data_IF_298360762606
#
_entry.id   IF_298360762606
#
_cell.length_a   1.000
_cell.length_b   1.000
_cell.length_c   1.000
_cell.angle_alpha   90.00
_cell.angle_beta   90.00
_cell.angle_gamma   90.00
#
_symmetry.space_group_name_H-M   'P 1'
#
loop_
_entity.id
_entity.type
_entity.pdbx_description
1 polymer ?
#
# COMPACT_ATOMS: atom_id res chain seq x y z
N UNK A 1 12.89 -51.13 -19.07
CA UNK A 1 12.96 -49.28 -19.02
C UNK A 1 11.75 -48.65 -19.33
N UNK A 2 10.60 -49.76 -19.17
CA UNK A 2 9.31 -49.69 -19.03
C UNK A 2 8.72 -49.09 -17.25
N UNK A 3 8.88 -49.81 -16.65
CA UNK A 3 8.36 -50.14 -15.27
C UNK A 3 8.88 -48.36 -14.19
N UNK A 4 10.47 -47.96 -15.23
CA UNK A 4 10.71 -46.48 -14.39
C UNK A 4 9.59 -45.25 -14.90
N UNK A 5 9.19 -45.47 -16.54
CA UNK A 5 8.17 -44.42 -16.97
C UNK A 5 7.00 -44.35 -16.31
N UNK A 6 6.44 -45.66 -15.69
CA UNK A 6 4.98 -46.37 -14.88
C UNK A 6 5.25 -45.37 -13.27
N UNK A 7 6.15 -45.54 -12.95
CA UNK A 7 6.53 -44.98 -11.61
C UNK A 7 6.36 -43.20 -11.54
N UNK A 8 7.07 -43.06 -12.63
CA UNK A 8 7.21 -41.45 -12.52
C UNK A 8 5.69 -41.04 -13.16
N UNK A 9 5.24 -41.26 -13.72
CA UNK A 9 3.59 -40.79 -14.74
C UNK A 9 2.51 -41.16 -13.37
N UNK A 10 2.77 -42.10 -12.59
CA UNK A 10 1.88 -42.52 -11.39
C UNK A 10 2.30 -40.76 -9.85
N UNK A 11 3.70 -40.68 -9.76
CA UNK A 11 4.10 -39.47 -9.39
C UNK A 11 3.98 -38.14 -9.87
N UNK A 12 3.77 -38.00 -10.95
CA UNK A 12 3.64 -36.91 -11.42
C UNK A 12 1.74 -36.84 -11.24
N UNK A 13 0.84 -37.57 -11.20
CA UNK A 13 -0.53 -37.93 -11.10
C UNK A 13 -0.80 -37.34 -9.50
N UNK A 14 0.04 -37.75 -9.01
CA UNK A 14 -0.34 -37.71 -7.04
C UNK A 14 0.61 -35.72 -7.05
N UNK A 15 1.29 -35.45 -7.31
CA UNK A 15 1.96 -34.28 -7.83
C UNK A 15 0.56 -33.19 -8.29
N UNK A 16 -0.52 -33.66 -9.05
CA UNK A 16 -1.18 -32.55 -9.42
C UNK A 16 -2.21 -32.85 -8.63
N UNK A 17 -2.48 -33.91 -8.24
CA UNK A 17 -3.76 -33.68 -7.24
C UNK A 17 -3.44 -33.40 -5.40
N UNK A 18 -2.18 -33.60 -5.21
CA UNK A 18 -1.71 -32.96 -4.23
C UNK A 18 -1.65 -31.41 -4.23
N UNK A 19 -1.19 -30.77 -5.20
CA UNK A 19 -1.41 -29.42 -5.60
C UNK A 19 -2.71 -29.01 -5.53
N UNK A 20 -3.46 -29.63 -6.63
CA UNK A 20 -5.25 -29.34 -6.66
C UNK A 20 -5.81 -29.19 -4.95
N UNK A 21 -6.01 -30.22 -4.25
CA UNK A 21 -5.78 -30.22 -2.82
C UNK A 21 -5.74 -29.23 -1.86
N UNK A 22 -4.29 -28.94 -2.04
CA UNK A 22 -3.93 -28.02 -1.08
C UNK A 22 -4.10 -26.49 -1.47
N UNK A 23 -4.00 -26.18 -2.82
CA UNK A 23 -5.08 -25.02 -3.25
C UNK A 23 -6.38 -24.73 -2.78
N UNK A 24 -7.25 -25.90 -2.97
CA UNK A 24 -8.75 -25.80 -2.66
C UNK A 24 -9.03 -25.98 -1.05
N UNK A 25 -7.91 -26.13 -0.52
CA UNK A 25 -8.30 -25.81 1.00
C UNK A 25 -7.87 -24.36 1.09
N UNK A 26 -6.78 -23.67 0.69
CA UNK A 26 -6.24 -22.10 0.92
C UNK A 26 -6.99 -21.33 0.23
N UNK A 27 -8.28 -21.90 -0.64
CA UNK A 27 -8.71 -20.61 -1.56
C UNK A 27 -9.79 -20.63 -0.50
N UNK A 28 -10.44 -21.47 0.14
CA UNK A 28 -11.35 -21.31 0.97
C UNK A 28 -11.34 -20.46 2.31
N UNK A 29 -11.65 -19.39 2.60
CA UNK A 29 -11.72 -18.57 3.85
C UNK A 29 -12.38 -19.28 4.71
N UNK A 30 -11.98 -19.30 5.73
CA UNK A 30 -12.65 -19.70 7.01
C UNK A 30 -13.85 -19.38 7.31
N UNK A 31 -13.64 -17.96 7.00
CA UNK A 31 -14.85 -16.91 7.15
C UNK A 31 -16.27 -17.26 6.50
N UNK A 32 -17.56 -17.75 6.91
CA UNK A 32 -18.61 -17.57 6.14
C UNK A 32 -19.12 -15.95 6.32
N UNK A 33 -18.96 -15.36 5.11
CA UNK A 33 -19.75 -13.76 5.32
C UNK A 33 -21.18 -14.47 5.59
N UNK A 34 -21.73 -13.90 6.74
CA UNK A 34 -22.78 -13.67 6.76
C UNK A 34 -23.78 -13.24 5.74
N UNK A 35 -25.03 -13.47 5.27
CA UNK A 35 -25.74 -12.43 4.58
C UNK A 35 -26.47 -11.58 5.27
N UNK A 36 -26.20 -10.24 4.62
CA UNK A 36 -26.58 -9.35 5.60
C UNK A 36 -27.49 -8.33 3.54
N UNK A 37 -28.56 -8.52 4.13
CA UNK A 37 -30.02 -7.21 3.45
C UNK A 37 -29.49 -5.73 3.67
N UNK A 38 -28.94 -5.44 2.63
CA UNK A 38 -28.30 -3.76 3.17
C UNK A 38 -29.63 -3.52 2.45
N UNK A 39 -30.03 -2.09 3.28
CA UNK A 39 -31.02 -1.08 2.32
C UNK A 39 -30.83 -1.18 0.70
N UNK A 40 -31.78 -0.63 0.24
CA UNK A 40 -31.01 0.29 -0.72
C UNK A 40 -30.78 1.56 -0.49
N UNK A 41 -29.71 2.20 -1.25
CA UNK A 41 -28.57 3.21 -0.91
C UNK A 41 -29.90 4.28 -1.15
N UNK A 42 -29.23 5.14 -0.17
CA UNK A 42 -30.27 6.44 -0.05
C UNK A 42 -29.98 7.18 -1.22
N UNK A 43 -31.24 8.26 -1.45
CA UNK A 43 -31.55 9.11 -2.92
C UNK A 43 -29.82 10.24 -2.98
N UNK A 44 -29.33 10.32 -3.56
CA UNK A 44 -28.42 11.27 -3.52
C UNK A 44 -28.89 12.68 -3.73
N UNK A 45 -29.13 13.13 -2.63
CA UNK A 45 -29.78 14.47 -1.97
C UNK A 45 -28.95 15.24 -1.18
N UNK A 46 -28.94 16.60 -1.11
CA UNK A 46 -28.18 17.46 -0.48
C UNK A 46 -26.62 17.01 -0.22
N UNK A 47 -26.20 16.56 1.04
CA UNK A 47 -24.84 16.79 1.19
C UNK A 47 -24.05 15.69 0.23
N UNK A 48 -25.21 14.44 -0.35
CA UNK A 48 -24.74 13.57 -1.10
C UNK A 48 -24.86 13.53 -2.50
N UNK A 49 -25.43 14.74 -2.74
CA UNK A 49 -25.74 15.24 -4.65
C UNK A 49 -24.51 15.40 -5.15
N UNK A 50 -25.25 14.88 -6.62
CA UNK A 50 -23.84 14.89 -7.26
C UNK A 50 -23.33 16.17 -7.76
N UNK A 51 -22.31 16.46 -7.95
CA UNK A 51 -21.36 17.56 -7.96
C UNK A 51 -20.01 17.58 -8.53
N UNK A 52 -19.28 18.63 -9.71
CA UNK A 52 -18.16 18.32 -10.57
C UNK A 52 -16.92 19.44 -9.67
N UNK A 53 -17.04 19.46 -8.07
CA UNK A 53 -16.44 20.57 -7.52
C UNK A 53 -14.90 20.03 -7.72
N UNK A 54 -14.89 19.09 -7.66
CA UNK A 54 -13.35 18.18 -8.17
C UNK A 54 -12.73 18.46 -9.80
N UNK A 55 -13.65 18.56 -10.80
CA UNK A 55 -13.18 18.75 -12.09
C UNK A 55 -12.16 19.58 -12.64
N UNK A 56 -12.17 20.51 -12.11
CA UNK A 56 -11.03 21.80 -12.53
C UNK A 56 -9.89 21.81 -11.09
N UNK A 57 -10.10 20.57 -10.27
CA UNK A 57 -8.46 19.87 -9.32
C UNK A 57 -7.17 20.25 -10.07
N UNK A 58 -6.70 20.69 -9.10
CA UNK A 58 -5.20 21.09 -9.91
C UNK A 58 -4.51 19.36 -8.91
N UNK A 59 -3.67 18.43 -10.41
CA UNK A 59 -3.14 17.25 -10.33
C UNK A 59 -1.64 17.76 -9.30
N UNK A 60 -1.39 17.62 -8.27
CA UNK A 60 -0.06 17.25 -7.60
C UNK A 60 0.43 15.81 -8.07
N UNK A 61 1.81 16.20 -8.17
CA UNK A 61 2.59 14.69 -8.70
C UNK A 61 2.27 13.97 -9.64
N UNK A 62 1.20 14.48 -10.67
CA UNK A 62 0.90 13.34 -11.56
C UNK A 62 1.80 12.65 -12.02
N UNK A 63 2.03 11.61 -12.25
CA UNK A 63 3.01 10.64 -12.85
C UNK A 63 4.18 10.51 -12.82
N UNK A 64 4.70 10.85 -11.09
CA UNK A 64 5.58 10.90 -10.80
C UNK A 64 5.53 10.04 -9.18
N UNK A 65 4.00 10.44 -8.16
CA UNK A 65 4.02 9.51 -7.69
C UNK A 65 3.09 7.96 -8.12
N UNK A 66 3.82 7.16 -7.61
CA UNK A 66 3.20 5.77 -8.43
C UNK A 66 2.38 4.98 -7.64
N UNK A 67 0.96 5.02 -7.32
CA UNK A 67 0.35 4.64 -6.41
C UNK A 67 0.50 5.13 -4.77
N UNK A 68 0.26 6.24 -4.75
CA UNK A 68 0.50 6.71 -3.32
C UNK A 68 -0.71 6.38 -2.52
N UNK A 69 -0.81 5.91 -0.81
CA UNK A 69 -1.65 5.66 -0.16
C UNK A 69 -2.10 6.98 0.76
N UNK A 70 -1.19 7.36 1.60
CA UNK A 70 -1.22 8.02 2.41
C UNK A 70 -0.42 9.43 1.92
N UNK A 71 -0.77 10.07 2.77
CA UNK A 71 -0.20 11.52 3.01
C UNK A 71 -0.20 12.16 4.36
N UNK A 72 1.31 12.70 4.59
CA UNK A 72 1.64 13.55 5.60
C UNK A 72 2.50 15.04 5.56
N UNK A 73 1.71 15.98 6.15
CA UNK A 73 2.61 17.44 5.38
C UNK A 73 3.38 18.35 6.67
N UNK A 74 4.28 18.82 6.58
CA UNK A 74 5.51 19.04 7.57
C UNK A 74 4.81 20.62 7.61
N UNK A 75 5.69 21.42 8.79
CA UNK A 75 5.64 22.42 9.26
C UNK A 75 5.96 23.86 7.84
N UNK A 76 6.81 22.95 7.06
CA UNK A 76 7.67 23.69 6.38
C UNK A 76 5.75 23.43 4.31
N UNK A 77 5.08 22.61 4.88
CA UNK A 77 4.38 23.02 3.46
C UNK A 77 4.77 21.15 2.87
N UNK A 78 5.59 20.81 3.29
CA UNK A 78 6.28 19.46 1.94
C UNK A 78 5.42 18.86 2.44
N UNK A 79 4.86 17.80 1.35
CA UNK A 79 4.02 16.49 1.83
C UNK A 79 4.83 15.35 1.37
N UNK A 80 4.88 14.24 2.05
CA UNK A 80 5.27 13.22 2.30
C UNK A 80 3.98 12.16 2.06
N UNK A 81 4.59 11.46 0.55
CA UNK A 81 3.95 10.04 0.56
C UNK A 81 4.35 8.90 0.06
N UNK A 82 3.87 7.79 0.99
CA UNK A 82 4.31 6.29 0.39
C UNK A 82 4.03 5.89 -1.02
N UNK A 83 4.88 5.62 -1.90
CA UNK A 83 4.50 4.99 -2.75
C UNK A 83 4.39 3.43 -3.07
N UNK A 84 3.58 2.86 -4.07
CA UNK A 84 4.25 1.49 -4.58
C UNK A 84 5.25 1.03 -5.24
N UNK A 85 6.47 1.97 -5.45
CA UNK A 85 7.61 1.36 -5.41
C UNK A 85 8.71 1.37 -4.56
N UNK A 86 8.28 1.21 -3.26
CA UNK A 86 8.48 1.68 -1.54
C UNK A 86 9.60 2.98 -1.73
N UNK A 87 9.49 3.56 -2.39
CA UNK A 87 10.04 5.02 -1.86
C UNK A 87 8.67 5.89 -1.26
N UNK A 88 9.13 6.11 -0.48
CA UNK A 88 8.56 7.35 0.30
C UNK A 88 8.91 8.97 -0.64
N UNK A 89 8.27 9.20 -1.08
CA UNK A 89 8.39 10.39 -2.10
C UNK A 89 8.05 11.75 -1.28
N UNK A 90 9.08 13.19 -1.39
CA UNK A 90 8.41 14.61 -0.31
C UNK A 90 8.30 15.11 -1.77
N UNK A 91 6.88 15.80 -1.84
CA UNK A 91 6.76 16.81 -2.63
C UNK A 91 6.55 18.36 -1.86
N UNK A 92 7.05 19.13 -3.13
CA UNK A 92 7.56 20.56 -2.43
C UNK A 92 6.95 21.62 -3.23
N UNK A 93 6.61 22.57 -3.54
CA UNK A 93 6.45 23.71 -4.30
C UNK A 93 7.67 24.57 -4.08
N UNK A 94 8.36 24.81 -4.50
CA UNK A 94 9.56 25.95 -5.30
C UNK A 94 8.87 27.05 -5.94
N UNK A 95 9.04 28.17 -5.28
CA UNK A 95 8.15 29.79 -5.22
C UNK A 95 10.15 29.87 -5.86
N UNK A 96 10.15 31.06 -6.89
CA UNK A 96 11.23 31.92 -7.16
C UNK A 96 10.08 33.23 -7.84
N UNK A 97 11.13 34.36 -7.90
CA UNK A 97 10.07 35.74 -8.10
C UNK A 97 9.39 35.58 -9.20
N UNK A 98 9.26 34.79 -10.15
CA UNK A 98 8.90 34.76 -11.83
C UNK A 98 7.87 33.29 -11.53
N UNK A 99 7.84 32.61 -11.07
CA UNK A 99 7.17 31.27 -11.14
C UNK A 99 7.70 30.40 -9.73
N UNK A 100 6.33 29.59 -9.57
CA UNK A 100 6.11 28.31 -8.76
C UNK A 100 5.79 27.14 -9.45
N UNK A 101 7.11 26.06 -8.78
CA UNK A 101 7.15 25.22 -9.90
C UNK A 101 7.19 23.62 -8.34
N UNK A 102 6.62 22.63 -8.92
CA UNK A 102 6.01 21.42 -8.34
C UNK A 102 7.45 20.90 -8.66
N UNK A 103 8.06 20.37 -6.98
CA UNK A 103 9.36 19.39 -7.31
C UNK A 103 8.89 17.96 -6.49
N UNK A 104 9.19 16.76 -7.23
CA UNK A 104 9.16 15.24 -6.40
C UNK A 104 10.64 14.69 -6.16
N UNK A 105 10.30 14.62 -5.28
CA UNK A 105 11.68 13.97 -4.86
C UNK A 105 11.86 12.50 -4.10
N UNK A 106 12.73 11.75 -4.09
CA UNK A 106 13.10 10.28 -4.02
C UNK A 106 13.90 10.51 -2.60
N UNK A 107 12.62 10.97 -1.50
CA UNK A 107 13.00 10.89 -0.31
C UNK A 107 13.55 10.10 0.72
N UNK A 108 13.41 8.95 0.98
CA UNK A 108 13.64 7.77 1.41
C UNK A 108 13.21 6.31 0.64
N UNK A 109 14.36 5.78 0.97
CA UNK A 109 13.99 4.30 -0.17
C UNK A 109 13.42 3.48 1.70
N UNK A 110 12.13 2.82 1.56
CA UNK A 110 11.26 1.75 2.77
C UNK A 110 11.66 0.46 1.78
N UNK A 111 11.36 -0.02 1.00
CA UNK A 111 11.24 -0.99 0.12
C UNK A 111 10.10 -0.83 0.56
N UNK A 112 9.58 -2.46 -0.23
CA UNK A 112 8.29 -3.15 0.44
C UNK A 112 7.08 -1.91 -0.22
N UNK A 113 5.94 -1.91 0.14
CA UNK A 113 4.72 -1.35 0.00
C UNK A 113 3.93 -0.61 0.87
N UNK A 114 4.68 0.62 1.28
CA UNK A 114 4.28 1.41 2.62
C UNK A 114 2.81 1.79 2.62
N UNK A 115 2.13 2.15 3.41
CA UNK A 115 0.77 2.30 2.59
C UNK A 115 0.39 3.12 4.21
N UNK A 116 0.78 3.66 5.27
CA UNK A 116 0.52 4.68 5.96
C UNK A 116 2.10 5.53 6.34
N UNK A 117 1.95 6.68 6.37
CA UNK A 117 2.65 7.36 7.07
C UNK A 117 2.34 9.00 7.89
N UNK A 118 3.29 8.81 9.04
CA UNK A 118 2.81 9.98 10.02
C UNK A 118 3.83 11.06 9.88
N UNK A 119 4.04 12.28 10.34
CA UNK A 119 5.05 12.66 10.94
C UNK A 119 5.74 12.48 12.30
N UNK A 120 6.82 11.81 13.25
CA UNK A 120 7.23 12.26 13.99
C UNK A 120 7.37 13.27 15.11
N UNK A 121 7.76 13.03 16.17
CA UNK A 121 8.24 13.91 16.73
C UNK A 121 9.49 14.50 17.18
N UNK A 122 10.45 13.81 16.51
CA UNK A 122 11.93 14.64 15.92
C UNK A 122 12.39 14.55 14.11
N UNK A 123 11.42 15.08 13.94
CA UNK A 123 11.61 15.66 12.55
C UNK A 123 11.66 13.98 11.29
N UNK A 124 11.20 12.56 11.82
CA UNK A 124 11.24 11.57 11.34
C UNK A 124 10.24 11.68 10.67
N UNK A 125 9.97 10.62 9.88
CA UNK A 125 8.55 10.00 9.32
C UNK A 125 7.84 8.70 9.77
N UNK A 126 7.28 8.41 10.58
CA UNK A 126 6.80 7.18 10.89
C UNK A 126 6.07 6.99 9.94
N UNK A 127 6.47 5.45 9.50
CA UNK A 127 5.61 4.60 7.96
C UNK A 127 5.61 3.25 8.36
N UNK A 128 3.96 2.60 8.16
CA UNK A 128 3.41 1.55 8.15
C UNK A 128 3.52 0.83 7.10
N UNK A 129 4.31 -0.32 6.78
CA UNK A 129 4.32 -1.28 5.78
C UNK A 129 4.05 -2.45 6.33
N UNK A 130 3.03 -3.42 5.14
CA UNK A 130 1.98 -4.64 5.81
C UNK A 130 3.24 -5.57 6.16
N UNK A 131 3.69 -5.78 5.17
CA UNK A 131 5.12 -6.84 5.51
C UNK A 131 6.88 -6.79 6.50
N UNK A 132 6.83 -5.37 6.97
CA UNK A 132 7.99 -4.88 7.67
C UNK A 132 7.53 -4.64 9.30
N UNK A 133 6.03 -3.51 8.86
CA UNK A 133 5.41 -3.51 10.26
C UNK A 133 5.56 -1.94 10.58
N UNK A 134 6.01 -1.24 11.41
CA UNK A 134 6.10 0.35 12.11
C UNK A 134 7.37 0.86 11.66
N UNK A 135 7.80 1.36 11.16
CA UNK A 135 9.48 2.12 10.71
C UNK A 135 9.34 3.31 11.37
N UNK A 136 10.32 3.67 11.75
CA UNK A 136 10.70 5.24 11.80
C UNK A 136 12.17 5.68 10.87
N UNK A 137 11.51 6.32 9.94
CA UNK A 137 12.34 6.59 8.36
C UNK A 137 12.61 8.29 8.68
N UNK A 138 13.98 8.11 8.52
CA UNK A 138 15.07 9.17 7.95
C UNK A 138 15.50 9.87 6.30
N UNK A 139 16.13 10.45 6.18
CA UNK A 139 16.67 10.49 4.32
C UNK A 139 18.00 9.54 4.20
N UNK A 140 18.65 8.87 5.38
CA UNK A 140 19.34 7.87 5.22
C UNK A 140 19.40 6.70 6.25
N UNK A 141 17.88 6.37 6.82
CA UNK A 141 18.05 5.60 7.82
C UNK A 141 16.57 4.68 7.98
N UNK A 142 16.53 3.75 7.75
CA UNK A 142 14.80 3.29 7.77
C UNK A 142 14.98 1.68 9.57
N UNK A 143 14.50 2.70 10.50
CA UNK A 143 14.43 1.59 11.42
C UNK A 143 13.04 0.82 11.59
N UNK A 144 13.82 -0.57 11.97
CA UNK A 144 12.08 -1.01 12.72
C UNK A 144 11.36 -0.52 13.86
N UNK A 145 10.55 -0.42 14.35
CA UNK A 145 10.10 0.19 15.65
C UNK A 145 9.38 -0.87 16.56
N UNK A 146 8.72 -1.31 15.22
CA UNK A 146 7.44 -3.09 15.88
C UNK A 146 7.36 -3.64 14.35
N UNK A 147 7.57 -5.35 14.42
CA UNK A 147 6.77 -5.98 13.58
C UNK A 147 5.85 -6.66 13.95
N UNK A 148 5.40 -6.80 15.14
CA UNK A 148 4.72 -7.71 15.70
C UNK A 148 3.84 -6.93 16.97
N UNK A 149 2.52 -7.71 16.80
CA UNK A 149 1.49 -6.93 18.37
C UNK A 149 1.20 -8.59 18.81
N UNK A 150 1.25 -8.55 20.05
CA UNK A 150 0.76 -9.78 20.71
C UNK A 150 1.12 -11.22 20.69
N UNK A 151 2.45 -11.13 20.15
CA UNK A 151 3.24 -12.22 19.65
C UNK A 151 2.74 -13.18 17.91
N UNK A 152 1.61 -12.03 17.17
CA UNK A 152 1.90 -12.15 15.92
C UNK A 152 2.24 -10.83 14.60
N UNK A 153 2.90 -11.38 14.01
CA UNK A 153 3.78 -10.94 13.17
C UNK A 153 2.52 -10.35 12.59
N UNK A 154 2.35 -8.97 11.76
CA UNK A 154 1.63 -8.13 11.09
C UNK A 154 1.47 -8.74 9.98
#
# INVERSE_FOLDING_TARGET
MMGVKFGAAILGVICVVAGAGWNALLTRSPLDPAHIDLPLPSERVGVLAFNDKLRSAYKVGYGQVLGPEDLAVDSEGRLYTACADGWVKRVSFVNNDTHSSLQVEKWAYVGGRPLGVALGLHGELLVCDPDQGLLNVTQGNVQVLSNEADGLRF
#
